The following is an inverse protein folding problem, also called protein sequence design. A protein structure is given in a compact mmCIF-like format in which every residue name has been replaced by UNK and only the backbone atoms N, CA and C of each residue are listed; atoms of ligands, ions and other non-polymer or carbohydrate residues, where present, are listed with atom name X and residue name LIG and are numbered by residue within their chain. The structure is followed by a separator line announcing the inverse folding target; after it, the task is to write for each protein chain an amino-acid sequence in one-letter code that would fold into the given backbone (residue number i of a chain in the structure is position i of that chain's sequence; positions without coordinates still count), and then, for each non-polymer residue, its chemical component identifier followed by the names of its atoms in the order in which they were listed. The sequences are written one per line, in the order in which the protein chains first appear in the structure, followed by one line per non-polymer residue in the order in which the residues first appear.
data_IF_001004488632
#
_entry.id   IF_001004488632
#
_cell.length_a   1.000
_cell.length_b   1.000
_cell.length_c   1.000
_cell.angle_alpha   90.00
_cell.angle_beta   90.00
_cell.angle_gamma   90.00
#
_symmetry.space_group_name_H-M   'P 1'
#
loop_
_entity.id
_entity.type
_entity.pdbx_description
1 polymer ?
#
# COMPACT_ATOMS: atom_id res chain seq x y z
N UNK A 1 -13.66 -7.62 1.50
CA UNK A 1 -12.67 -8.71 1.92
C UNK A 1 -12.63 -9.33 3.57
N UNK A 2 -12.24 -8.81 4.66
CA UNK A 2 -12.44 -9.43 5.59
C UNK A 2 -13.19 -9.74 6.09
N UNK A 3 -14.80 -9.02 6.22
CA UNK A 3 -15.63 -9.23 6.48
C UNK A 3 -16.30 -10.35 5.43
N UNK A 4 -16.02 -10.38 4.11
CA UNK A 4 -16.16 -11.72 3.59
C UNK A 4 -15.70 -12.99 3.84
N UNK A 5 -14.69 -12.96 4.83
CA UNK A 5 -13.13 -14.32 5.37
C UNK A 5 -14.13 -14.54 6.88
N UNK A 6 -14.59 -13.59 7.33
CA UNK A 6 -14.92 -13.39 8.69
C UNK A 6 -16.62 -14.43 8.65
N UNK A 7 -17.15 -14.06 7.81
CA UNK A 7 -19.02 -14.06 8.00
C UNK A 7 -19.41 -14.69 6.73
N UNK A 8 -18.53 -15.65 5.68
CA UNK A 8 -18.64 -15.88 4.62
C UNK A 8 -19.59 -15.53 3.86
N UNK A 9 -19.53 -14.21 3.66
CA UNK A 9 -20.82 -13.41 3.27
C UNK A 9 -20.39 -13.02 2.29
N UNK A 10 -20.69 -13.72 0.63
CA UNK A 10 -20.33 -13.59 -0.50
C UNK A 10 -20.52 -12.36 -1.11
N UNK A 11 -21.86 -11.61 -1.26
CA UNK A 11 -21.84 -10.13 -1.46
C UNK A 11 -20.54 -9.14 -1.42
N UNK A 12 -19.97 -9.21 0.08
CA UNK A 12 -19.06 -8.48 0.46
C UNK A 12 -17.42 -8.84 -0.53
N UNK A 13 -17.76 -10.30 -0.96
CA UNK A 13 -16.48 -10.10 -1.93
C UNK A 13 -16.32 -9.69 -2.96
N UNK A 14 -17.51 -9.79 -3.90
CA UNK A 14 -18.29 -9.42 -5.20
C UNK A 14 -18.06 -7.60 -5.22
N UNK A 15 -18.19 -7.05 -4.12
CA UNK A 15 -18.29 -5.34 -3.82
C UNK A 15 -16.39 -5.14 -4.01
N UNK A 16 -15.94 -6.29 -2.63
CA UNK A 16 -14.68 -5.56 -2.73
C UNK A 16 -14.04 -5.86 -4.00
N UNK A 17 -14.52 -7.22 -4.98
CA UNK A 17 -13.87 -6.96 -6.71
C UNK A 17 -13.94 -6.12 -7.20
N UNK A 18 -15.45 -5.66 -7.31
CA UNK A 18 -16.13 -3.86 -7.91
C UNK A 18 -15.16 -2.56 -7.22
N UNK A 19 -15.30 -2.23 -6.44
CA UNK A 19 -14.32 -1.31 -5.84
C UNK A 19 -12.91 -1.71 -6.24
N UNK A 20 -12.48 -3.16 -6.58
CA UNK A 20 -10.73 -2.68 -6.50
C UNK A 20 -10.52 -2.85 -7.87
N UNK A 21 -11.71 -3.00 -9.03
CA UNK A 21 -11.72 -2.37 -10.58
C UNK A 21 -11.99 -1.35 -10.36
N UNK A 22 -12.67 -0.46 -9.57
CA UNK A 22 -13.27 1.08 -9.59
C UNK A 22 -11.59 2.16 -9.17
N UNK A 23 -11.29 1.41 -8.35
CA UNK A 23 -9.82 2.03 -7.94
C UNK A 23 -8.84 2.43 -9.26
N UNK A 24 -8.50 0.79 -10.08
CA UNK A 24 -7.98 0.71 -11.13
C UNK A 24 -8.54 1.74 -12.27
N UNK A 25 -9.18 1.58 -12.20
CA UNK A 25 -9.94 2.45 -13.17
C UNK A 25 -10.00 4.27 -13.03
N UNK A 26 -9.93 4.71 -11.94
CA UNK A 26 -9.71 6.05 -11.37
C UNK A 26 -8.27 6.39 -11.32
N UNK A 27 -7.54 5.26 -11.32
CA UNK A 27 -5.90 5.40 -11.47
C UNK A 27 -4.65 4.15 -11.64
N UNK A 28 -4.20 3.81 -12.82
CA UNK A 28 -3.29 2.93 -12.56
C UNK A 28 -2.80 2.18 -11.20
N UNK A 29 -2.44 3.70 -11.23
CA UNK A 29 -1.03 3.12 -9.70
C UNK A 29 -2.45 2.20 -8.14
N UNK A 30 -3.23 2.66 -8.40
CA UNK A 30 -4.18 2.09 -6.96
C UNK A 30 -4.27 0.54 -7.54
N UNK A 31 -3.74 -0.30 -8.53
CA UNK A 31 -3.39 -1.79 -8.55
C UNK A 31 -2.47 -2.12 -7.55
N UNK A 32 -1.56 -1.24 -7.15
CA UNK A 32 -0.55 -1.71 -5.93
C UNK A 32 -1.29 -1.95 -4.98
N UNK A 33 -2.49 -0.87 -4.66
CA UNK A 33 -3.37 -1.67 -3.27
C UNK A 33 -3.49 -3.17 -3.64
N UNK A 34 -3.70 -3.89 -4.39
CA UNK A 34 -4.12 -5.42 -4.56
C UNK A 34 -3.05 -6.41 -3.69
N UNK A 35 -1.73 -6.30 -3.05
CA UNK A 35 -1.19 -6.70 -2.36
C UNK A 35 -1.47 -6.26 -0.68
N UNK A 36 -2.01 -4.90 -0.87
CA UNK A 36 -2.20 -4.68 0.70
C UNK A 36 -3.94 -4.98 1.43
N UNK A 37 -4.85 -5.74 0.24
CA UNK A 37 -6.14 -6.17 0.04
C UNK A 37 -5.89 -7.81 0.06
N UNK A 38 -4.55 -8.35 0.03
CA UNK A 38 -4.40 -9.49 0.35
C UNK A 38 -4.06 -10.01 1.85
N UNK A 39 -3.82 -9.21 2.44
CA UNK A 39 -3.20 -9.14 4.05
C UNK A 39 -4.00 -9.66 4.44
N UNK A 40 -5.77 -9.87 4.69
CA UNK A 40 -6.72 -10.39 5.58
C UNK A 40 -6.17 -11.92 5.09
N UNK A 41 -6.10 -12.36 3.77
CA UNK A 41 -5.77 -13.73 3.22
C UNK A 41 -5.26 -14.68 3.55
N UNK A 42 -3.35 -13.59 3.64
CA UNK A 42 -2.29 -13.86 4.51
C UNK A 42 -2.44 -14.14 5.49
N UNK A 43 -3.24 -13.98 6.55
CA UNK A 43 -3.43 -13.81 7.85
C UNK A 43 -4.34 -15.09 7.86
N UNK A 44 -5.19 -15.28 7.35
CA UNK A 44 -6.43 -16.52 6.95
C UNK A 44 -5.17 -17.72 6.81
N UNK A 45 -4.40 -17.29 5.66
CA UNK A 45 -3.79 -18.68 5.50
C UNK A 45 -3.04 -19.08 6.23
N UNK A 46 -2.20 -18.22 7.13
CA UNK A 46 -1.27 -18.10 8.21
C UNK A 46 -1.73 -19.47 9.40
N UNK A 47 -3.42 -18.72 9.65
CA UNK A 47 -3.84 -19.37 10.66
C UNK A 47 -4.52 -20.65 10.34
N UNK A 48 -4.23 -21.74 8.72
CA UNK A 48 -4.60 -22.50 8.38
C UNK A 48 -6.31 -22.51 7.86
N UNK A 49 -7.18 -20.99 8.35
CA UNK A 49 -8.27 -21.65 8.18
C UNK A 49 -8.78 -21.25 6.50
N UNK A 50 -7.62 -21.24 5.55
CA UNK A 50 -8.06 -21.08 4.01
C UNK A 50 -8.03 -22.46 3.57
N UNK A 51 -7.87 -23.64 4.42
CA UNK A 51 -7.55 -24.82 3.81
C UNK A 51 -9.33 -25.79 3.49
N UNK A 52 -10.17 -24.93 4.28
CA UNK A 52 -11.34 -25.13 4.44
C UNK A 52 -12.89 -24.68 3.57
N UNK A 53 -12.59 -22.95 3.63
CA UNK A 53 -13.17 -22.89 2.64
C UNK A 53 -12.40 -20.84 2.30
N UNK A 54 -11.69 -21.04 2.12
CA UNK A 54 -10.65 -19.97 2.04
C UNK A 54 -10.82 -18.94 0.89
N UNK A 55 -10.55 -19.89 -0.12
CA UNK A 55 -10.61 -19.65 -1.63
C UNK A 55 -11.70 -18.80 -2.43
N UNK A 56 -12.86 -19.15 -1.86
CA UNK A 56 -14.08 -18.63 -2.57
C UNK A 56 -14.57 -17.47 -2.61
N UNK A 57 -13.58 -16.28 -1.42
CA UNK A 57 -14.12 -15.59 -0.99
C UNK A 57 -12.99 -14.08 -2.41
N UNK A 58 -11.84 -14.84 -2.62
CA UNK A 58 -10.93 -14.50 -3.62
C UNK A 58 -11.37 -15.24 -4.58
N UNK A 59 -12.05 -15.95 -5.44
CA UNK A 59 -13.11 -16.40 -6.56
C UNK A 59 -14.41 -14.92 -6.66
N UNK A 60 -14.91 -14.91 -5.36
CA UNK A 60 -15.99 -14.07 -5.65
C UNK A 60 -15.12 -12.58 -5.92
N UNK A 61 -14.54 -12.30 -5.45
CA UNK A 61 -13.47 -10.72 -5.45
C UNK A 61 -13.60 -10.89 -7.46
N UNK A 62 -12.67 -11.65 -7.56
CA UNK A 62 -12.49 -12.20 -9.13
C UNK A 62 -13.82 -12.00 -10.21
N UNK A 63 -15.00 -12.57 -9.42
CA UNK A 63 -15.89 -12.43 -10.55
C UNK A 63 -16.44 -10.70 -10.31
N UNK A 64 -16.52 -10.29 -9.32
CA UNK A 64 -16.72 -8.71 -9.22
C UNK A 64 -16.29 -8.07 -9.79
N UNK A 65 -14.51 -7.96 -10.11
CA UNK A 65 -13.53 -7.12 -10.76
C UNK A 65 -14.12 -7.55 -12.43
N UNK A 66 -14.16 -9.01 -13.11
CA UNK A 66 -14.42 -9.28 -13.84
C UNK A 66 -15.97 -8.57 -15.14
N UNK A 67 -16.85 -8.83 -13.87
CA UNK A 67 -18.34 -8.50 -14.61
C UNK A 67 -17.89 -6.56 -14.64
N UNK A 68 -17.26 -6.07 -13.46
CA UNK A 68 -17.04 -4.71 -13.84
C UNK A 68 -15.95 -4.57 -15.10
N UNK A 69 -15.28 -5.25 -15.73
CA UNK A 69 -14.43 -4.91 -17.03
C UNK A 69 -15.30 -5.40 -17.70
N UNK A 70 -16.04 -6.43 -17.46
CA UNK A 70 -16.92 -6.87 -18.92
C UNK A 70 -17.96 -5.18 -19.42
N UNK A 71 -18.65 -5.53 -18.38
CA UNK A 71 -19.52 -3.85 -18.22
C UNK A 71 -18.74 -2.58 -18.61
N UNK A 72 -17.72 -2.29 -18.65
CA UNK A 72 -17.14 -1.53 -19.19
C UNK A 72 -16.43 -1.23 -20.54
N UNK A 73 -15.90 -2.64 -20.98
CA UNK A 73 -15.70 -2.85 -22.39
C UNK A 73 -17.57 -2.87 -23.38
N UNK A 74 -18.77 -3.38 -22.88
CA UNK A 74 -19.74 -3.58 -23.66
C UNK A 74 -20.39 -2.12 -23.21
N UNK A 75 -20.22 -1.48 -22.53
CA UNK A 75 -21.20 -0.10 -22.22
C UNK A 75 -20.11 1.14 -22.69
N UNK A 76 -19.02 0.85 -22.30
CA UNK A 76 -17.92 2.02 -22.91
C UNK A 76 -17.25 1.54 -24.05
N UNK A 77 -16.95 0.86 -24.34
CA UNK A 77 -15.71 0.60 -25.31
C UNK A 77 -14.62 0.71 -24.47
N UNK A 78 -14.61 0.28 -23.30
CA UNK A 78 -13.47 0.85 -22.60
C UNK A 78 -12.93 -0.76 -22.12
N UNK A 79 -11.62 -0.53 -22.51
CA UNK A 79 -10.08 -1.25 -22.54
C UNK A 79 -9.54 -1.33 -21.45
N UNK A 80 -9.42 -1.73 -19.96
CA UNK A 80 -8.35 -1.32 -19.11
C UNK A 80 -6.85 -1.87 -19.63
N UNK A 81 -6.63 -2.61 -20.02
CA UNK A 81 -5.28 -3.05 -20.61
C UNK A 81 -4.93 -2.44 -21.10
N UNK A 82 -5.67 -1.96 -22.94
CA UNK A 82 -5.38 -1.17 -23.85
C UNK A 82 -4.83 0.06 -23.46
N UNK A 83 -5.81 0.66 -22.38
CA UNK A 83 -5.63 2.04 -21.84
C UNK A 83 -4.42 2.08 -20.85
N UNK A 84 -3.86 1.45 -20.41
CA UNK A 84 -2.85 0.88 -19.69
C UNK A 84 -1.90 1.24 -20.11
N UNK A 85 -1.07 0.03 -21.19
CA UNK A 85 -0.55 -0.15 -22.27
C UNK A 85 -0.36 1.61 -22.64
N UNK A 86 -1.22 2.22 -23.32
CA UNK A 86 -0.86 3.39 -23.49
C UNK A 86 -0.71 4.91 -22.70
N UNK A 87 -1.33 4.50 -22.03
CA UNK A 87 -0.35 5.26 -20.83
C UNK A 87 0.95 5.51 -20.39
N UNK A 88 0.90 4.19 -20.28
CA UNK A 88 2.70 3.60 -19.95
C UNK A 88 3.65 3.78 -20.78
N UNK A 89 3.25 3.84 -22.31
CA UNK A 89 4.21 4.53 -23.22
C UNK A 89 4.25 5.86 -23.32
N UNK A 90 3.04 6.42 -23.22
CA UNK A 90 3.16 7.89 -23.26
C UNK A 90 3.80 8.38 -21.68
N UNK A 91 3.87 7.63 -20.57
CA UNK A 91 4.77 8.90 -19.45
C UNK A 91 5.97 7.91 -19.73
N UNK A 92 6.77 6.75 -20.18
CA UNK A 92 7.78 6.85 -20.66
C UNK A 92 8.37 7.46 -22.37
N UNK A 93 7.88 8.15 -22.69
CA UNK A 93 8.23 9.04 -23.80
C UNK A 93 8.64 10.25 -22.99
N UNK A 94 7.53 10.85 -22.62
CA UNK A 94 7.75 12.05 -22.00
C UNK A 94 8.58 12.17 -20.66
N UNK A 95 9.30 11.21 -19.84
CA UNK A 95 10.09 11.59 -19.27
C UNK A 95 11.70 11.42 -19.42
N UNK A 96 11.88 10.82 -20.89
CA UNK A 96 13.42 10.35 -21.26
C UNK A 96 14.02 9.62 -20.09
N UNK A 97 13.29 8.40 -20.82
CA UNK A 97 13.91 7.58 -19.47
C UNK A 97 15.13 6.91 -20.54
N UNK A 98 16.12 6.67 -19.85
CA UNK A 98 17.25 5.82 -20.94
C UNK A 98 17.60 4.23 -20.61
N UNK A 99 16.48 4.09 -19.09
CA UNK A 99 16.77 2.86 -19.04
C UNK A 99 18.05 2.34 -18.35
N UNK A 100 18.48 3.35 -17.99
CA UNK A 100 19.72 2.95 -16.84
C UNK A 100 19.70 2.49 -15.50
N UNK A 101 20.29 1.95 -14.97
CA UNK A 101 20.53 1.32 -13.81
C UNK A 101 20.63 3.00 -12.70
N UNK A 102 21.76 3.34 -13.19
CA UNK A 102 21.90 4.65 -12.21
C UNK A 102 20.66 5.52 -12.05
N UNK A 103 20.16 6.01 -13.45
CA UNK A 103 18.19 6.48 -13.61
C UNK A 103 17.30 6.02 -12.52
N UNK A 104 17.26 4.75 -12.55
CA UNK A 104 16.53 3.95 -11.65
C UNK A 104 16.83 4.20 -10.67
N UNK A 105 17.86 3.70 -9.53
CA UNK A 105 18.33 4.32 -8.46
C UNK A 105 18.01 5.75 -7.67
N UNK A 106 18.41 6.47 -8.56
CA UNK A 106 18.49 8.36 -8.61
C UNK A 106 17.18 8.69 -8.57
N UNK A 107 16.16 7.95 -9.14
CA UNK A 107 14.62 8.40 -9.32
C UNK A 107 13.96 7.33 -8.30
N UNK A 108 14.19 6.26 -7.56
CA UNK A 108 13.69 5.44 -6.56
C UNK A 108 14.38 6.54 -5.19
N UNK A 109 15.37 6.75 -4.93
CA UNK A 109 15.92 7.22 -4.11
C UNK A 109 15.05 8.74 -3.60
N UNK A 110 15.13 9.60 -5.04
CA UNK A 110 14.23 10.81 -4.71
C UNK A 110 12.78 10.82 -4.49
N UNK A 111 12.22 9.43 -5.01
CA UNK A 111 10.81 9.54 -4.56
C UNK A 111 10.83 8.32 -3.14
N UNK A 112 11.36 7.62 -2.60
CA UNK A 112 11.64 7.47 -1.54
C UNK A 112 11.98 8.35 -0.21
N UNK A 113 12.03 9.21 -0.34
CA UNK A 113 12.36 10.82 -0.14
C UNK A 113 11.25 11.56 -0.12
N UNK A 114 10.93 11.75 -0.85
CA UNK A 114 9.43 12.78 -1.70
C UNK A 114 8.53 12.28 -0.56
N UNK A 115 8.65 10.57 -0.62
CA UNK A 115 7.50 9.96 0.04
C UNK A 115 7.44 10.13 1.47
N UNK A 116 8.66 9.64 1.91
CA UNK A 116 8.95 9.92 3.39
C UNK A 116 8.69 11.78 4.18
N UNK A 117 9.07 12.68 3.17
CA UNK A 117 8.68 14.06 3.88
C UNK A 117 7.19 14.02 3.34
N UNK A 118 6.68 13.70 2.46
CA UNK A 118 5.20 13.84 2.42
C UNK A 118 4.08 13.55 3.48
N UNK A 119 4.68 11.94 3.21
CA UNK A 119 3.86 11.12 4.59
C UNK A 119 4.13 11.55 6.15
N UNK A 120 5.27 11.63 6.32
CA UNK A 120 6.00 11.77 7.27
C UNK A 120 7.06 10.89 7.81
N UNK A 121 8.10 11.05 8.45
CA UNK A 121 9.05 10.39 8.57
C UNK A 121 8.80 9.18 9.68
N UNK A 122 8.25 9.75 10.49
CA UNK A 122 7.31 8.81 11.81
C UNK A 122 6.66 7.54 11.35
N UNK A 123 5.55 7.89 10.19
CA UNK A 123 4.98 6.81 9.27
C UNK A 123 5.82 6.17 8.90
N UNK A 124 6.86 6.28 8.11
CA UNK A 124 7.66 5.33 7.45
C UNK A 124 8.04 4.46 8.07
N UNK A 125 9.26 4.88 9.09
CA UNK A 125 9.83 4.04 9.97
C UNK A 125 8.67 2.94 10.92
N UNK A 126 7.70 3.66 11.05
CA UNK A 126 6.55 2.35 11.76
C UNK A 126 6.33 1.63 10.73
N UNK A 127 6.49 1.78 9.41
CA UNK A 127 6.34 0.56 8.51
C UNK A 127 7.71 -0.47 8.69
N UNK A 128 8.45 -0.17 9.20
CA UNK A 128 10.05 -0.63 9.09
C UNK A 128 10.08 -1.82 10.41
N UNK A 129 9.63 -0.87 11.50
CA UNK A 129 9.45 -1.31 12.65
C UNK A 129 8.70 -2.45 12.65
N UNK A 130 7.37 -2.38 12.46
CA UNK A 130 6.10 -3.46 12.36
C UNK A 130 6.68 -4.46 11.32
N UNK A 131 7.24 -4.39 10.26
CA UNK A 131 7.93 -5.73 9.37
C UNK A 131 8.80 -6.32 10.18
N UNK A 132 10.02 -5.77 10.97
CA UNK A 132 10.77 -6.03 11.84
C UNK A 132 10.23 -7.24 12.88
N UNK A 133 9.49 -6.10 13.58
CA UNK A 133 8.89 -6.97 14.70
C UNK A 133 7.90 -8.20 14.09
N UNK A 134 7.16 -8.04 13.05
CA UNK A 134 6.62 -9.50 11.84
C UNK A 134 7.62 -10.63 11.83
N UNK A 135 8.82 -9.95 11.07
CA UNK A 135 9.85 -11.03 10.97
C UNK A 135 10.23 -11.78 11.86
N UNK A 136 10.63 -10.89 13.07
CA UNK A 136 10.39 -11.75 14.89
C UNK A 136 9.68 -13.01 14.86
N UNK A 137 8.59 -12.29 15.15
CA UNK A 137 7.55 -13.27 15.18
C UNK A 137 6.86 -14.36 14.46
N UNK A 138 7.14 -14.40 13.12
CA UNK A 138 7.14 -15.30 11.99
C UNK A 138 8.05 -16.56 11.95
N UNK A 139 9.26 -16.32 12.54
CA UNK A 139 10.34 -16.70 12.59
C UNK A 139 10.47 -17.80 14.11
N UNK A 140 9.73 -17.19 14.71
CA UNK A 140 9.25 -17.69 16.15
C UNK A 140 8.13 -18.55 16.00
N UNK A 141 7.39 -18.65 15.48
CA UNK A 141 6.39 -18.90 15.29
C UNK A 141 4.96 -18.95 16.14
N UNK A 142 5.43 -17.40 16.33
CA UNK A 142 4.34 -17.05 17.44
C UNK A 142 3.00 -16.95 16.96
N UNK A 143 1.70 -16.55 17.72
CA UNK A 143 0.58 -16.27 16.72
C UNK A 143 0.52 -14.71 16.43
N UNK A 144 0.22 -14.59 14.89
CA UNK A 144 0.26 -13.02 14.38
C UNK A 144 -0.87 -12.77 14.19
N UNK A 145 -1.05 -11.31 14.53
CA UNK A 145 -2.17 -10.42 14.35
C UNK A 145 -2.61 -9.63 12.80
N UNK A 146 -3.36 -9.91 12.33
CA UNK A 146 -3.16 -9.38 11.10
C UNK A 146 -2.41 -7.99 10.34
N UNK A 147 -2.69 -7.20 11.46
CA UNK A 147 -1.70 -5.71 11.28
C UNK A 147 -0.48 -6.20 10.94
N UNK A 148 -0.07 -7.19 11.66
CA UNK A 148 1.73 -7.59 11.71
C UNK A 148 1.95 -7.94 10.53
N UNK A 149 0.87 -8.75 9.44
CA UNK A 149 1.69 -8.38 7.81
C UNK A 149 1.26 -7.87 6.97
N UNK A 150 0.74 -6.46 8.14
CA UNK A 150 0.67 -5.04 6.92
C UNK A 150 2.03 -4.52 6.27
N UNK A 151 2.29 -4.54 7.48
CA UNK A 151 3.34 -4.08 8.02
C UNK A 151 4.91 -4.40 6.60
N UNK A 152 5.41 -6.11 6.37
CA UNK A 152 6.03 -6.52 5.36
C UNK A 152 5.25 -6.25 4.17
N UNK A 153 3.80 -6.65 3.93
CA UNK A 153 2.88 -5.89 2.66
C UNK A 153 3.49 -5.01 2.45
N UNK A 154 3.37 -3.95 2.95
CA UNK A 154 3.61 -2.61 2.70
C UNK A 154 4.79 -2.64 2.42
N UNK A 155 6.19 -2.75 3.37
CA UNK A 155 7.18 -2.64 2.70
C UNK A 155 7.56 -2.79 1.01
N UNK A 156 6.87 -3.87 1.23
CA UNK A 156 6.85 -4.81 -0.63
C UNK A 156 6.36 -3.95 -1.64
N UNK A 157 5.14 -3.56 -1.60
CA UNK A 157 4.09 -2.37 -2.24
C UNK A 157 5.69 -1.56 -2.15
N UNK A 158 6.15 -0.36 -1.58
CA UNK A 158 6.64 0.52 -1.11
C UNK A 158 8.00 0.12 -2.43
N UNK A 159 8.46 -0.59 -1.93
CA UNK A 159 9.71 -1.01 -2.95
C UNK A 159 9.33 -1.61 -4.51
N UNK A 160 8.18 -2.06 -4.82
CA UNK A 160 7.51 -2.74 -5.94
C UNK A 160 7.57 -0.81 -6.72
N UNK A 161 6.73 -0.17 -6.02
CA UNK A 161 6.70 1.21 -6.31
C UNK A 161 8.02 2.04 -7.04
N UNK A 162 8.89 1.79 -5.61
CA UNK A 162 10.46 2.73 -5.97
C UNK A 162 10.80 1.39 -7.35
N UNK A 163 10.54 0.09 -7.03
CA UNK A 163 11.45 -0.48 -9.25
C UNK A 163 10.28 -0.37 -10.02
N UNK A 164 9.54 -0.17 -9.94
CA UNK A 164 8.30 -0.25 -10.99
C UNK A 164 7.89 1.01 -11.54
N UNK A 165 8.22 2.35 -10.60
CA UNK A 165 7.59 3.49 -11.00
C UNK A 165 8.53 4.28 -11.70
N UNK A 166 8.18 5.05 -13.12
CA UNK A 166 9.68 5.47 -13.66
C UNK A 166 9.54 7.00 -13.81
N UNK A 167 8.59 6.94 -12.26
CA UNK A 167 8.38 8.75 -12.08
C UNK A 167 8.94 9.39 -10.92
N UNK A 168 9.53 10.76 -11.66
CA UNK A 168 10.86 11.67 -11.12
C UNK A 168 9.68 12.43 -10.33
N UNK A 169 9.95 13.04 -8.82
CA UNK A 169 9.07 14.39 -8.06
C UNK A 169 7.45 14.21 -8.51
N UNK A 170 6.57 12.99 -8.51
CA UNK A 170 5.45 13.09 -8.48
C UNK A 170 4.48 11.87 -7.29
N UNK A 171 5.97 11.15 -7.53
CA UNK A 171 5.42 9.97 -6.28
C UNK A 171 4.46 10.19 -4.80
N UNK A 172 4.69 11.79 -4.33
CA UNK A 172 4.08 12.02 -3.20
C UNK A 172 2.42 11.66 -3.16
N UNK A 173 2.23 12.41 -4.74
CA UNK A 173 0.77 12.47 -4.56
C UNK A 173 0.29 11.34 -4.90
N UNK A 174 0.89 10.28 -6.00
CA UNK A 174 0.44 9.23 -6.38
C UNK A 174 0.91 8.25 -5.37
N UNK A 175 1.41 7.85 -4.27
CA UNK A 175 1.22 7.11 -3.17
C UNK A 175 0.57 7.48 -1.73
N UNK A 176 -0.04 9.13 -1.93
CA UNK A 176 -0.93 9.02 -0.98
C UNK A 176 -1.92 8.09 -0.37
N UNK A 177 -2.32 7.32 -1.36
CA UNK A 177 -3.46 5.67 -0.84
C UNK A 177 -2.78 4.98 0.25
N UNK A 178 -1.47 5.12 -0.16
CA UNK A 178 -0.50 4.03 1.03
C UNK A 178 -0.56 4.74 2.66
N UNK A 179 -0.98 5.84 2.90
CA UNK A 179 -0.77 6.61 3.99
C UNK A 179 -2.11 6.47 5.01
N UNK A 180 -2.97 5.89 5.08
CA UNK A 180 -3.62 5.18 5.86
C UNK A 180 -3.47 3.96 6.29
N UNK A 181 -2.75 3.28 5.58
CA UNK A 181 -2.08 2.06 5.74
C UNK A 181 -0.84 2.46 6.56
N UNK A 182 -0.51 3.02 6.32
CA UNK A 182 1.04 3.66 7.40
C UNK A 182 0.64 3.84 8.76
N UNK A 183 -0.95 5.10 8.73
CA UNK A 183 -1.55 4.78 9.88
C UNK A 183 -1.72 4.88 10.96
N UNK A 184 -2.31 2.94 10.38
CA UNK A 184 -2.66 1.80 10.94
C UNK A 184 -1.40 0.90 11.98
N UNK A 185 -0.57 1.00 11.11
CA UNK A 185 0.94 0.73 11.12
C UNK A 185 1.54 1.86 12.45
N UNK A 186 1.33 2.35 12.47
CA UNK A 186 2.05 3.93 13.56
C UNK A 186 0.71 3.69 14.69
N UNK A 187 -0.17 3.69 14.46
CA UNK A 187 -1.48 3.27 15.82
C UNK A 187 -1.30 2.11 16.31
N UNK A 188 -0.66 0.68 15.19
CA UNK A 188 -0.56 -0.29 15.84
C UNK A 188 0.43 -0.29 16.93
N UNK A 189 1.56 0.42 16.38
CA UNK A 189 3.03 0.49 17.09
C UNK A 189 2.95 0.91 18.26
N UNK A 190 2.02 2.15 18.07
CA UNK A 190 2.12 3.28 19.11
C UNK A 190 1.16 2.36 20.79
N UNK A 191 0.47 1.51 20.18
CA UNK A 191 -0.16 0.77 21.53
C UNK A 191 0.29 -0.65 22.18
N UNK A 192 1.73 -0.69 21.66
CA UNK A 192 2.36 -1.71 22.52
C UNK A 192 3.30 -1.26 23.37
N UNK A 193 2.97 -1.32 24.09
CA UNK A 193 2.80 -1.18 25.81
C UNK A 193 4.35 -1.28 26.14
N UNK A 194 5.14 -1.69 25.48
CA UNK A 194 6.65 -2.16 25.91
C UNK A 194 7.95 -1.52 25.43
N UNK A 195 7.18 -0.19 24.04
CA UNK A 195 8.16 0.61 23.15
C UNK A 195 8.71 1.39 24.26
N UNK A 196 7.26 2.33 25.07
CA UNK A 196 7.97 3.61 25.93
C UNK A 196 6.58 3.56 26.82
N UNK A 197 7.27 4.01 28.04
CA UNK A 197 5.92 4.01 29.01
C UNK A 197 6.24 5.73 29.39
N UNK A 198 5.36 6.83 29.46
CA UNK A 198 3.74 6.33 29.13
C UNK A 198 3.63 7.11 27.70
N UNK A 199 1.93 6.60 28.06
CA UNK A 199 1.11 6.24 26.46
C UNK A 199 1.63 7.83 25.66
N UNK A 200 1.06 8.85 26.24
CA UNK A 200 1.62 10.22 25.98
C UNK A 200 2.35 10.29 25.12
N UNK A 201 4.07 9.91 25.51
CA UNK A 201 5.75 10.36 25.36
C UNK A 201 5.09 9.25 23.84
N UNK A 202 4.37 8.11 23.39
CA UNK A 202 4.78 7.74 22.11
C UNK A 202 4.42 8.64 21.35
N UNK A 203 3.23 9.20 21.56
CA UNK A 203 2.27 10.06 20.29
C UNK A 203 3.14 11.51 20.51
N UNK A 204 3.62 11.93 21.64
CA UNK A 204 4.48 13.01 21.35
C UNK A 204 5.19 13.07 20.67
N UNK A 205 6.29 11.59 20.52
CA UNK A 205 7.38 11.40 19.24
C UNK A 205 6.81 11.35 18.08
N UNK A 206 5.54 10.61 17.93
CA UNK A 206 5.34 10.46 16.76
C UNK A 206 4.66 12.26 16.04
N UNK A 207 3.87 13.17 16.24
CA UNK A 207 4.09 14.40 16.66
C UNK A 207 4.90 15.33 16.51
N UNK A 208 5.99 15.02 17.34
CA UNK A 208 7.30 15.80 17.08
C UNK A 208 7.81 15.64 15.72
N UNK A 209 8.26 14.37 15.54
CA UNK A 209 8.59 14.08 14.09
C UNK A 209 7.61 13.95 13.26
N UNK A 210 6.45 14.76 13.17
CA UNK A 210 5.91 14.83 12.23
C UNK A 210 5.81 16.52 12.06
N UNK A 211 5.76 16.97 13.26
CA UNK A 211 6.02 18.68 13.23
C UNK A 211 7.32 18.83 12.61
N UNK A 212 8.13 18.11 12.84
CA UNK A 212 10.00 18.49 12.48
C UNK A 212 9.85 18.22 10.96
N UNK A 213 9.47 17.29 10.69
CA UNK A 213 9.56 16.97 9.01
C UNK A 213 8.37 18.48 8.35
N UNK A 214 7.29 18.60 9.25
CA UNK A 214 6.63 19.77 8.28
C UNK A 214 7.29 21.17 8.33
N UNK A 215 8.18 21.37 9.34
CA UNK A 215 9.01 22.49 9.79
C UNK A 215 10.05 23.06 8.17
N UNK A 216 10.88 21.66 7.93
CA UNK A 216 11.76 20.97 6.96
C UNK A 216 11.18 21.58 5.97
N UNK A 217 10.18 21.36 5.89
CA UNK A 217 9.36 21.23 4.19
C UNK A 217 9.18 22.78 4.16
N UNK A 218 8.80 23.45 5.09
CA UNK A 218 8.01 24.52 4.79
C UNK A 218 9.42 25.60 4.71
N UNK A 219 10.39 25.47 5.43
CA UNK A 219 11.63 26.34 5.21
C UNK A 219 12.39 26.09 3.74
N UNK A 220 12.16 24.67 3.29
CA UNK A 220 12.50 24.56 2.18
C UNK A 220 11.87 24.94 0.62
N UNK A 221 10.29 25.04 1.15
CA UNK A 221 9.65 25.59 0.12
C UNK A 221 9.31 27.09 -0.21
N UNK A 222 10.21 27.92 1.06
CA UNK A 222 10.46 29.23 0.58
C UNK A 222 11.81 29.55 0.08
N UNK A 223 12.74 28.61 -0.15
CA UNK A 223 13.83 29.06 -0.49
C UNK A 223 13.84 29.07 -2.16
N UNK A 224 12.79 28.25 -2.72
CA UNK A 224 13.05 27.77 -4.07
C UNK A 224 11.37 28.49 -4.62
#
# INVERSE_FOLDING_TARGET
IALALDHGRRRFAIVAGCLLYFAVFCSFGLVLIAPLACVPFIDAWSRGMLARNGWKPILYAGVGLIACDLVARAGFSYDVLVRYDAVRKAALAWRGWDGTLDTLLRASLTNLVEFSIWTGLALVLSIVCVSAISFDRISNRARTKPVLWLGPVLSLTILALLLLTKTKAESSRLWLFLVPFCCICTAWLVQQRELLRPRWLRWGVVVACQFTATVVLLAHSVFF
#
